data_IF_720790450372
#
_entry.id   IF_720790450372
#
_cell.length_a   1.000
_cell.length_b   1.000
_cell.length_c   1.000
_cell.angle_alpha   90.00
_cell.angle_beta   90.00
_cell.angle_gamma   90.00
#
_symmetry.space_group_name_H-M   'P 1'
#
loop_
_entity.id
_entity.type
_entity.pdbx_description
1 polymer ?
#
# COMPACT_ATOMS: atom_id res chain seq x y z
N UNK A 1 -48.80 44.92 13.92
CA UNK A 1 -47.56 44.09 13.49
C UNK A 1 -47.36 42.80 13.91
N UNK A 2 -46.64 42.45 12.77
CA UNK A 2 -46.30 41.00 13.22
C UNK A 2 -44.76 40.41 13.73
N UNK A 3 -44.89 39.80 14.57
CA UNK A 3 -43.52 39.70 15.31
C UNK A 3 -42.51 38.97 13.94
N UNK A 4 -41.74 39.40 13.94
CA UNK A 4 -40.39 38.77 12.97
C UNK A 4 -39.73 37.87 14.20
N UNK A 5 -39.52 36.72 13.32
CA UNK A 5 -39.09 35.54 13.97
C UNK A 5 -37.47 36.32 13.61
N UNK A 6 -36.52 36.45 14.34
CA UNK A 6 -35.21 35.92 13.89
C UNK A 6 -34.70 34.59 13.67
N UNK A 7 -35.19 34.40 12.34
CA UNK A 7 -34.11 32.99 11.79
C UNK A 7 -32.92 33.32 12.41
N UNK A 8 -32.13 32.54 13.35
CA UNK A 8 -30.86 32.11 13.52
C UNK A 8 -30.40 31.11 12.20
N UNK A 9 -29.89 31.66 11.34
CA UNK A 9 -29.90 30.89 10.27
C UNK A 9 -28.43 29.98 10.44
N UNK A 10 -27.30 30.57 11.29
CA UNK A 10 -25.86 30.41 11.97
C UNK A 10 -25.93 29.59 12.73
N UNK A 11 -27.05 29.07 13.56
CA UNK A 11 -26.47 28.45 14.85
C UNK A 11 -25.75 27.02 14.60
N UNK A 12 -25.37 27.00 13.96
CA UNK A 12 -24.55 25.72 13.92
C UNK A 12 -22.98 26.16 13.79
N UNK A 13 -22.37 25.94 14.90
CA UNK A 13 -20.91 26.27 14.56
C UNK A 13 -20.10 25.17 13.47
N UNK A 14 -20.14 26.14 12.31
CA UNK A 14 -18.65 25.09 11.35
C UNK A 14 -17.48 25.03 12.15
N UNK A 15 -17.02 23.90 11.95
CA UNK A 15 -15.53 23.67 13.10
C UNK A 15 -14.69 24.07 12.07
N UNK A 16 -13.55 24.83 12.00
CA UNK A 16 -13.00 25.86 11.50
C UNK A 16 -11.05 24.65 11.85
N UNK A 17 -11.47 24.14 10.68
CA UNK A 17 -9.63 23.42 10.20
C UNK A 17 -8.75 24.46 9.63
N UNK A 18 -7.67 24.42 10.23
CA UNK A 18 -6.23 25.08 9.29
C UNK A 18 -5.19 24.72 8.93
N UNK A 19 -4.93 23.82 8.24
CA UNK A 19 -3.00 23.22 7.86
C UNK A 19 -2.58 24.16 6.96
N UNK A 20 -0.94 24.73 7.87
CA UNK A 20 -0.05 25.08 7.13
C UNK A 20 0.68 24.31 6.74
N UNK A 21 1.14 24.57 5.17
CA UNK A 21 2.06 23.58 4.65
C UNK A 21 3.02 24.79 3.86
N UNK A 22 4.31 23.93 3.67
CA UNK A 22 5.52 25.03 3.14
C UNK A 22 5.85 25.06 2.49
N UNK A 23 5.15 23.77 1.75
CA UNK A 23 5.41 23.01 0.14
C UNK A 23 4.42 22.87 -0.26
N UNK A 24 4.08 23.32 -1.34
CA UNK A 24 2.68 22.78 -2.51
C UNK A 24 2.68 21.16 -1.80
N UNK A 25 1.33 20.82 -2.34
CA UNK A 25 0.63 19.71 -2.08
C UNK A 25 1.20 18.84 -3.76
N UNK A 26 1.14 17.88 -4.29
CA UNK A 26 1.70 17.53 -5.37
C UNK A 26 0.66 17.57 -6.50
N UNK A 27 1.27 17.99 -7.62
CA UNK A 27 0.11 18.02 -8.26
C UNK A 27 -1.00 17.56 -9.10
N UNK A 28 -0.42 16.00 -8.70
CA UNK A 28 -2.06 15.25 -8.90
C UNK A 28 -3.23 15.29 -8.08
N UNK A 29 -3.42 16.42 -7.26
CA UNK A 29 -4.64 16.68 -6.30
C UNK A 29 -4.62 17.71 -7.09
N UNK A 30 -6.24 18.01 -8.42
CA UNK A 30 -6.72 18.61 -8.37
C UNK A 30 -8.05 19.02 -8.08
N UNK A 31 -8.52 18.95 -6.80
CA UNK A 31 -8.83 20.39 -6.48
C UNK A 31 -9.33 19.61 -4.75
N UNK A 32 -9.26 20.33 -3.81
CA UNK A 32 -9.89 20.47 -2.67
C UNK A 32 -9.63 18.98 -1.30
N UNK A 33 -9.09 18.04 -2.58
CA UNK A 33 -8.85 15.98 -1.74
C UNK A 33 -8.10 16.03 -1.05
N UNK A 34 -6.71 17.15 -1.05
CA UNK A 34 -5.82 16.91 -0.62
C UNK A 34 -5.72 16.66 1.08
N UNK A 35 -6.84 18.24 1.52
CA UNK A 35 -7.21 18.49 2.96
C UNK A 35 -8.04 17.27 3.72
N UNK A 36 -8.18 16.20 2.40
CA UNK A 36 -8.76 14.86 3.51
C UNK A 36 -8.02 14.15 4.00
N UNK A 37 -7.06 13.99 3.00
CA UNK A 37 -5.56 13.50 2.71
C UNK A 37 -4.39 13.99 4.35
N UNK A 38 -4.50 15.62 4.32
CA UNK A 38 -4.30 16.00 5.94
C UNK A 38 -4.55 15.50 6.68
N UNK A 39 -6.21 15.86 6.71
CA UNK A 39 -7.17 15.29 8.40
C UNK A 39 -6.43 13.94 8.25
N UNK A 40 -6.41 12.91 7.44
CA UNK A 40 -6.22 11.91 7.84
C UNK A 40 -4.84 11.75 8.67
N UNK A 41 -3.99 12.49 8.19
CA UNK A 41 -2.27 12.06 8.05
C UNK A 41 -2.60 12.89 9.90
N UNK A 42 -2.59 13.69 10.09
CA UNK A 42 -2.97 14.89 11.57
C UNK A 42 -3.71 14.06 12.38
N UNK A 43 -5.29 13.44 11.98
CA UNK A 43 -6.10 12.64 13.00
C UNK A 43 -5.19 11.25 13.82
N UNK A 44 -4.51 10.75 12.05
CA UNK A 44 -4.13 9.28 12.24
C UNK A 44 -2.79 8.60 12.58
N UNK A 45 -1.92 9.49 12.18
CA UNK A 45 -0.56 9.28 12.34
C UNK A 45 0.36 10.07 13.22
N UNK A 46 -0.44 11.10 13.48
CA UNK A 46 0.36 12.11 14.89
C UNK A 46 1.87 12.81 13.90
N UNK A 47 1.36 13.34 13.07
CA UNK A 47 2.02 13.98 11.79
C UNK A 47 1.94 15.37 12.33
N UNK A 48 2.79 15.92 13.36
CA UNK A 48 3.19 17.35 13.61
C UNK A 48 3.96 17.61 13.35
N UNK A 49 4.84 17.62 12.29
CA UNK A 49 6.22 17.96 11.86
C UNK A 49 6.17 18.72 11.02
N UNK A 50 6.78 20.03 11.68
CA UNK A 50 7.57 21.19 10.65
C UNK A 50 8.62 20.33 9.72
N UNK A 51 8.03 20.56 8.40
CA UNK A 51 8.55 19.27 7.32
C UNK A 51 9.33 20.77 6.97
N UNK A 52 10.67 20.93 7.08
CA UNK A 52 11.41 21.89 6.47
C UNK A 52 12.64 21.50 6.37
N UNK A 53 13.15 19.69 6.03
CA UNK A 53 14.19 19.36 5.77
C UNK A 53 14.20 17.81 5.37
N UNK A 54 14.98 16.90 4.69
CA UNK A 54 14.67 15.67 4.38
C UNK A 54 14.84 14.71 5.47
N UNK A 55 15.37 14.91 6.63
CA UNK A 55 15.42 14.44 7.69
C UNK A 55 13.53 14.06 8.31
N UNK A 56 12.99 15.09 7.80
CA UNK A 56 11.71 15.05 8.57
C UNK A 56 10.74 14.66 7.81
N UNK A 57 11.09 15.29 6.11
CA UNK A 57 10.52 14.16 5.44
C UNK A 57 10.47 12.40 5.44
N UNK A 58 11.64 12.16 5.50
CA UNK A 58 11.75 10.56 6.02
C UNK A 58 10.89 10.22 7.12
N UNK A 59 11.16 10.93 8.13
CA UNK A 59 10.23 10.59 9.37
C UNK A 59 8.81 10.66 8.98
N UNK A 60 8.44 11.65 8.56
CA UNK A 60 6.92 11.22 7.97
C UNK A 60 6.75 10.32 7.12
N UNK A 61 7.59 10.10 5.84
CA UNK A 61 7.27 8.96 5.29
C UNK A 61 7.40 7.12 5.98
N UNK A 62 8.21 7.54 6.90
CA UNK A 62 8.33 5.88 7.73
C UNK A 62 7.09 6.15 8.74
N UNK A 63 6.17 7.33 9.28
CA UNK A 63 5.03 7.21 10.34
C UNK A 63 3.89 6.57 9.06
N UNK A 64 3.78 7.15 7.75
CA UNK A 64 2.89 6.84 6.80
C UNK A 64 2.98 5.22 7.22
N UNK A 65 4.24 4.69 6.77
CA UNK A 65 4.61 3.52 6.52
C UNK A 65 3.72 2.94 7.45
N UNK A 66 4.61 2.62 8.31
CA UNK A 66 3.72 1.69 10.00
C UNK A 66 2.35 2.32 9.58
N UNK A 67 1.72 3.35 9.93
CA UNK A 67 0.53 3.38 10.17
C UNK A 67 -0.17 2.37 8.77
N UNK A 68 -0.03 2.42 7.95
CA UNK A 68 -0.53 2.18 6.66
C UNK A 68 -0.29 0.08 6.41
N UNK A 69 1.01 -0.10 7.58
CA UNK A 69 1.13 -1.57 7.22
C UNK A 69 0.05 -1.87 8.38
N UNK A 70 -0.13 -1.30 10.12
CA UNK A 70 -0.45 -2.36 10.54
C UNK A 70 -1.89 -1.31 11.79
N UNK A 71 -2.05 0.02 11.46
CA UNK A 71 -3.10 0.68 12.18
C UNK A 71 -3.99 0.82 11.23
N UNK A 72 -3.88 0.89 9.82
CA UNK A 72 -5.12 1.36 8.62
C UNK A 72 -5.96 0.10 8.33
N UNK A 73 -5.90 -0.73 9.48
CA UNK A 73 -6.59 -1.83 9.29
C UNK A 73 -7.52 -2.66 7.91
N UNK A 74 -6.32 -2.44 6.79
CA UNK A 74 -6.55 -3.15 5.64
C UNK A 74 -5.44 -4.28 5.94
N UNK A 75 -5.44 -5.37 4.81
CA UNK A 75 -4.99 -6.63 4.72
C UNK A 75 -4.35 -6.92 3.61
N UNK A 76 -3.76 -7.67 3.42
CA UNK A 76 -3.00 -8.69 1.87
C UNK A 76 -3.58 -9.46 1.50
N UNK A 77 -3.74 -9.35 0.13
CA UNK A 77 -4.76 -9.86 -0.88
C UNK A 77 -4.30 -11.17 -1.18
N UNK A 78 -4.33 -11.99 -0.02
CA UNK A 78 -4.12 -13.22 -0.39
C UNK A 78 -4.67 -14.76 -1.57
N UNK A 79 -5.64 -13.74 -2.55
CA UNK A 79 -6.34 -14.49 -3.10
C UNK A 79 -5.78 -14.04 -4.46
N UNK A 80 -6.12 -13.14 -4.55
CA UNK A 80 -5.69 -13.02 -6.35
C UNK A 80 -4.26 -12.14 -6.37
N UNK A 81 -3.64 -11.40 -5.30
CA UNK A 81 -2.92 -9.75 -5.43
C UNK A 81 -3.49 -8.72 -6.26
N UNK A 82 -4.66 -8.40 -6.10
CA UNK A 82 -5.38 -7.53 -7.15
C UNK A 82 -5.07 -5.96 -6.48
N UNK A 83 -5.46 -5.26 -7.40
CA UNK A 83 -5.06 -3.89 -7.08
C UNK A 83 -6.54 -2.99 -6.74
N UNK A 84 -7.10 -2.88 -5.43
CA UNK A 84 -8.84 -2.56 -5.22
C UNK A 84 -8.84 -0.86 -5.54
N UNK A 85 -7.64 0.35 -5.20
CA UNK A 85 -7.43 1.06 -4.64
C UNK A 85 -6.47 1.82 -6.47
N UNK A 86 -5.15 1.29 -6.48
CA UNK A 86 -5.03 2.14 -7.39
C UNK A 86 -5.44 1.05 -8.66
N UNK A 87 -5.12 2.13 -9.85
CA UNK A 87 -5.85 1.37 -11.64
C UNK A 87 -4.35 1.95 -11.98
N UNK A 88 -3.44 0.79 -11.91
CA UNK A 88 -2.14 1.05 -12.82
C UNK A 88 -2.08 1.20 -14.43
N UNK A 89 -3.17 0.69 -15.14
CA UNK A 89 -3.16 1.60 -16.52
C UNK A 89 -3.46 2.95 -16.82
N UNK A 90 -4.42 3.12 -15.77
CA UNK A 90 -4.44 4.73 -15.68
C UNK A 90 -3.84 5.55 -14.96
N UNK A 91 -2.92 5.56 -13.89
CA UNK A 91 -2.14 6.18 -13.20
C UNK A 91 -3.43 6.23 -11.64
N UNK A 92 -4.22 6.41 -11.90
CA UNK A 92 -5.13 6.58 -10.64
C UNK A 92 -5.35 6.10 -9.60
N UNK A 93 -5.38 7.03 -8.16
CA UNK A 93 -5.89 6.41 -7.19
C UNK A 93 -7.00 6.80 -6.53
N UNK A 94 -8.05 5.76 -5.95
CA UNK A 94 -9.21 6.04 -5.35
C UNK A 94 -9.15 6.29 -4.00
N UNK A 95 -8.22 7.75 -3.77
CA UNK A 95 -8.33 8.02 -1.81
C UNK A 95 -9.55 7.85 -1.17
N UNK A 96 -11.07 8.42 -1.25
CA UNK A 96 -11.46 8.01 -0.44
C UNK A 96 -12.15 6.57 -0.25
N UNK A 97 -11.92 5.62 -1.02
CA UNK A 97 -12.49 4.52 -1.03
C UNK A 97 -11.32 3.70 -0.60
N UNK A 98 -10.26 3.88 -0.30
CA UNK A 98 -8.51 3.45 0.26
C UNK A 98 -9.01 3.96 1.70
N UNK A 99 -9.04 5.15 1.95
CA UNK A 99 -9.57 5.56 3.85
C UNK A 99 -10.79 5.32 3.92
N UNK A 100 -12.10 4.93 3.43
CA UNK A 100 -13.25 4.11 4.04
C UNK A 100 -12.88 2.94 3.51
N UNK A 101 -12.46 2.44 3.42
CA UNK A 101 -12.24 0.96 2.91
C UNK A 101 -13.70 0.30 2.39
N UNK A 102 -13.84 1.05 1.10
CA UNK A 102 -14.89 0.68 0.22
C UNK A 102 -14.51 0.20 -1.19
N UNK A 103 -14.69 -1.11 -1.59
CA UNK A 103 -14.72 -1.15 -3.21
C UNK A 103 -15.82 -1.37 -3.67
N UNK A 104 -16.20 -1.67 -5.37
CA UNK A 104 -17.14 -2.08 -6.16
C UNK A 104 -17.06 -3.36 -6.45
N UNK A 105 -16.38 -4.09 -5.76
CA UNK A 105 -15.88 -5.46 -5.94
C UNK A 105 -16.09 -6.32 -3.98
N UNK A 106 -16.40 -8.00 -4.07
CA UNK A 106 -16.39 -8.26 -3.00
C UNK A 106 -15.75 -9.71 -3.49
N UNK A 107 -14.81 -10.46 -2.81
CA UNK A 107 -15.02 -11.50 -3.42
C UNK A 107 -16.35 -12.64 -2.72
N UNK A 108 -16.50 -13.34 -3.53
CA UNK A 108 -17.75 -14.43 -3.31
C UNK A 108 -17.37 -16.10 -2.96
N UNK A 109 -17.69 -16.99 -2.50
CA UNK A 109 -17.70 -18.14 -2.12
C UNK A 109 -18.09 -19.20 -3.56
N UNK A 110 -17.26 -19.89 -4.83
CA UNK A 110 -17.52 -20.39 -5.61
C UNK A 110 -17.73 -22.00 -5.16
N UNK A 111 -16.89 -22.67 -4.57
CA UNK A 111 -17.19 -23.63 -3.70
C UNK A 111 -17.25 -24.39 -2.63
N UNK A 112 -17.79 -25.02 -1.86
CA UNK A 112 -17.57 -25.47 -0.46
C UNK A 112 -15.84 -25.75 -0.13
N UNK A 113 -15.44 -25.46 1.63
CA UNK A 113 -14.64 -25.59 1.92
C UNK A 113 -14.04 -26.84 1.57
N UNK A 114 -12.46 -27.32 1.56
CA UNK A 114 -11.97 -28.28 1.18
C UNK A 114 -11.44 -29.04 2.65
N UNK A 115 -10.96 -29.95 2.94
CA UNK A 115 -10.77 -30.70 3.63
C UNK A 115 -9.57 -29.78 5.01
N UNK A 116 -8.96 -28.83 4.39
CA UNK A 116 -8.70 -27.49 5.35
C UNK A 116 -9.66 -26.64 5.42
N UNK A 117 -10.74 -26.92 5.24
CA UNK A 117 -11.51 -25.20 5.34
C UNK A 117 -11.65 -24.31 4.76
N UNK A 118 -10.71 -24.21 3.78
CA UNK A 118 -10.33 -23.27 2.48
C UNK A 118 -11.69 -23.13 1.25
N UNK A 119 -12.19 -21.99 1.12
CA UNK A 119 -12.99 -21.79 -0.15
C UNK A 119 -12.18 -21.18 -1.13
N UNK A 120 -12.41 -21.72 -2.71
CA UNK A 120 -12.11 -20.37 -3.24
C UNK A 120 -12.90 -19.66 -3.69
N UNK A 121 -12.52 -18.23 -3.70
CA UNK A 121 -13.21 -17.00 -4.10
C UNK A 121 -13.06 -16.90 -5.41
N UNK A 122 -14.40 -15.98 -5.99
CA UNK A 122 -13.92 -15.05 -7.71
C UNK A 122 -14.31 -13.59 -6.70
N UNK A 123 -13.84 -12.76 -7.44
CA UNK A 123 -14.16 -11.65 -7.47
C UNK A 123 -15.85 -11.32 -8.11
N UNK A 124 -16.59 -10.65 -7.67
CA UNK A 124 -17.71 -10.08 -7.48
C UNK A 124 -17.72 -8.94 -7.76
N UNK A 125 -17.99 -8.66 -9.03
CA UNK A 125 -18.66 -6.83 -9.37
C UNK A 125 -19.81 -6.24 -9.38
N UNK A 126 -20.09 -6.05 -8.04
CA UNK A 126 -21.34 -5.35 -7.34
C UNK A 126 -21.67 -4.12 -8.02
N UNK A 127 -22.86 -3.27 -8.10
CA UNK A 127 -22.77 -2.27 -8.60
C UNK A 127 -22.71 -1.29 -7.60
N UNK A 128 -22.56 -1.91 -6.18
CA UNK A 128 -22.64 -1.02 -5.13
C UNK A 128 -21.26 -0.91 -4.37
N UNK A 129 -20.91 -0.33 -3.51
CA UNK A 129 -19.70 -0.02 -2.66
C UNK A 129 -19.97 -0.96 -1.69
N UNK A 130 -19.40 -1.82 -1.60
CA UNK A 130 -18.71 -2.57 -0.09
C UNK A 130 -17.67 -2.46 0.19
N UNK A 131 -17.96 -2.86 1.60
CA UNK A 131 -16.55 -2.92 2.85
C UNK A 131 -15.20 -3.91 2.20
N UNK A 132 -13.96 -3.20 2.29
CA UNK A 132 -13.33 -3.70 1.68
C UNK A 132 -11.84 -3.11 2.55
N UNK A 133 -10.97 -4.61 3.12
CA UNK A 133 -10.57 -3.89 3.55
C UNK A 133 -9.12 -4.64 2.68
N UNK A 134 -9.06 -4.97 1.88
CA UNK A 134 -8.22 -5.85 1.29
C UNK A 134 -7.21 -5.42 0.40
N UNK A 135 -6.06 -5.20 0.12
CA UNK A 135 -4.72 -4.32 -0.58
C UNK A 135 -3.89 -5.51 -0.86
N UNK A 136 -3.32 -4.69 -2.35
CA UNK A 136 -2.15 -5.45 -2.13
C UNK A 136 -0.80 -4.62 -2.91
N UNK A 137 0.49 -5.06 -2.90
CA UNK A 137 1.70 -4.09 -2.47
C UNK A 137 1.23 -2.29 -3.93
N UNK A 138 0.98 -2.80 -4.97
CA UNK A 138 0.20 -1.24 -5.69
C UNK A 138 -0.16 -0.29 -4.75
N UNK A 139 -1.59 -1.26 -4.25
CA UNK A 139 -2.54 -0.11 -3.47
C UNK A 139 -1.69 0.68 -2.05
N UNK A 140 -0.54 -0.03 -1.92
CA UNK A 140 0.34 0.53 -0.39
C UNK A 140 0.90 1.38 -1.13
N UNK A 141 1.51 1.23 -2.13
CA UNK A 141 2.49 2.04 -2.89
C UNK A 141 1.92 3.35 -3.15
N UNK A 142 1.15 3.08 -3.67
CA UNK A 142 0.35 4.54 -4.08
C UNK A 142 -0.32 5.28 -2.93
N UNK A 143 -1.09 4.16 -1.71
CA UNK A 143 -1.17 5.18 -0.64
C UNK A 143 -0.21 5.91 -0.17
N UNK A 144 0.95 5.57 0.16
CA UNK A 144 2.44 6.32 0.50
C UNK A 144 2.47 7.48 -0.59
N UNK A 145 2.52 7.54 -1.55
CA UNK A 145 2.77 8.25 -2.95
C UNK A 145 1.81 9.56 -2.18
N UNK A 146 0.48 9.20 -2.61
CA UNK A 146 -0.40 9.92 -2.43
C UNK A 146 -0.65 10.77 -0.90
N UNK A 147 -0.67 10.38 0.07
CA UNK A 147 -0.57 11.06 1.50
C UNK A 147 0.81 11.68 1.72
N UNK A 148 1.86 11.21 1.19
CA UNK A 148 3.29 11.91 1.06
C UNK A 148 2.80 12.92 0.45
N UNK A 149 2.06 12.81 -1.42
CA UNK A 149 2.32 14.52 -1.83
C UNK A 149 1.11 15.63 -1.38
N UNK A 150 0.13 14.98 -0.27
CA UNK A 150 -0.56 15.83 0.24
C UNK A 150 0.52 16.60 1.47
N UNK A 151 1.68 16.48 1.55
CA UNK A 151 2.45 17.15 2.82
C UNK A 151 3.35 17.65 1.82
N UNK A 152 3.55 17.91 0.33
CA UNK A 152 4.60 18.10 -0.80
C UNK A 152 5.45 17.55 -0.44
N UNK A 153 5.58 16.27 -0.31
CA UNK A 153 6.50 15.26 -0.29
C UNK A 153 6.55 14.88 -1.27
N UNK A 154 7.69 15.02 -2.41
CA UNK A 154 7.76 14.43 -3.24
C UNK A 154 8.56 12.88 -3.26
N UNK A 155 7.77 11.95 -4.21
CA UNK A 155 8.13 10.87 -3.97
C UNK A 155 7.58 9.86 -5.10
N UNK A 156 8.02 8.96 -5.47
CA UNK A 156 7.96 8.06 -6.79
C UNK A 156 7.21 6.66 -6.79
N UNK A 157 6.25 6.54 -7.71
CA UNK A 157 5.94 5.04 -7.31
C UNK A 157 6.77 3.68 -8.48
N UNK A 158 7.76 2.97 -7.47
CA UNK A 158 8.70 2.30 -8.00
C UNK A 158 8.25 0.64 -7.91
N UNK A 159 8.29 0.63 -9.01
CA UNK A 159 7.68 -1.07 -10.04
C UNK A 159 9.26 -1.41 -10.47
N UNK A 160 9.03 -2.70 -9.54
CA UNK A 160 9.91 -3.43 -9.74
C UNK A 160 9.86 -5.00 -10.35
N UNK A 161 10.74 -5.18 -11.35
CA UNK A 161 10.10 -6.34 -12.31
C UNK A 161 11.34 -7.25 -12.91
N UNK A 162 11.51 -8.19 -12.60
CA UNK A 162 11.30 -8.97 -11.97
C UNK A 162 11.31 -8.52 -10.37
N UNK A 163 10.70 -9.00 -9.69
CA UNK A 163 10.81 -9.25 -7.84
C UNK A 163 11.24 -10.28 -7.63
N UNK A 164 10.58 -11.50 -7.71
CA UNK A 164 10.68 -13.09 -7.45
C UNK A 164 10.49 -13.69 -6.22
N UNK A 165 11.51 -14.44 -5.32
CA UNK A 165 10.83 -14.58 -4.42
C UNK A 165 11.02 -13.48 -3.16
N UNK A 166 9.92 -13.51 -2.21
CA UNK A 166 10.30 -12.63 -1.10
C UNK A 166 11.05 -13.16 0.26
N UNK A 167 11.63 -12.51 1.16
CA UNK A 167 11.98 -13.14 2.39
C UNK A 167 10.95 -12.92 3.15
N UNK A 168 11.40 -14.38 4.47
CA UNK A 168 10.23 -13.92 5.43
C UNK A 168 9.94 -12.29 6.13
N UNK A 169 8.86 -12.19 5.78
CA UNK A 169 8.56 -10.67 6.27
C UNK A 169 6.77 -10.55 6.77
N UNK A 170 6.51 -9.40 7.14
CA UNK A 170 5.53 -9.29 7.98
C UNK A 170 3.85 -8.51 6.79
N UNK A 171 3.29 -9.64 6.42
CA UNK A 171 2.66 -8.89 5.24
C UNK A 171 1.55 -7.74 6.21
N UNK A 172 1.44 -6.70 5.26
CA UNK A 172 -0.08 -5.79 6.07
C UNK A 172 -1.01 -6.28 6.05
N UNK A 173 -1.32 -5.91 7.81
CA UNK A 173 -2.62 -6.31 8.37
C UNK A 173 -2.78 -7.95 8.43
N UNK A 174 -1.54 -8.75 8.38
CA UNK A 174 -1.74 -10.05 8.93
C UNK A 174 -1.11 -9.94 10.53
N UNK A 175 -2.64 -10.36 11.32
CA UNK A 175 -1.98 -10.54 12.49
C UNK A 175 -3.06 -12.06 13.06
N UNK A 176 -2.99 -12.62 14.03
CA UNK A 176 -3.22 -13.90 14.68
C UNK A 176 -5.12 -13.83 14.31
N UNK A 177 -5.78 -13.19 14.10
CA UNK A 177 -7.07 -13.26 14.14
C UNK A 177 -7.10 -13.48 12.21
N UNK A 178 -6.54 -13.99 11.45
CA UNK A 178 -6.62 -14.47 10.44
C UNK A 178 -7.20 -15.89 9.94
N UNK A 179 -8.15 -15.42 9.04
CA UNK A 179 -8.94 -16.86 9.11
C UNK A 179 -8.37 -18.36 8.38
N UNK A 180 -7.07 -18.90 8.33
CA UNK A 180 -6.74 -19.62 7.84
C UNK A 180 -5.24 -20.15 8.73
N UNK A 181 -5.12 -21.31 8.91
CA UNK A 181 -4.79 -22.19 9.94
C UNK A 181 -4.14 -21.18 10.76
N UNK A 182 -3.66 -21.33 11.78
CA UNK A 182 -2.33 -20.55 12.49
C UNK A 182 -1.72 -21.43 12.81
N UNK A 183 -0.45 -21.11 12.47
CA UNK A 183 1.09 -22.15 12.46
C UNK A 183 1.43 -21.11 13.48
N UNK A 184 1.31 -21.61 14.56
CA UNK A 184 2.16 -21.18 15.66
C UNK A 184 3.54 -21.61 15.69
N UNK A 185 4.43 -20.79 15.51
CA UNK A 185 4.16 -19.24 16.06
C UNK A 185 4.22 -18.06 14.90
N UNK A 186 3.17 -17.27 14.90
CA UNK A 186 2.57 -16.40 13.83
C UNK A 186 3.82 -15.46 14.03
N UNK A 187 4.26 -14.69 12.66
CA UNK A 187 3.03 -13.87 11.49
C UNK A 187 4.30 -13.61 10.59
N UNK A 188 4.91 -14.43 9.52
CA UNK A 188 6.07 -13.53 9.21
C UNK A 188 5.59 -14.57 7.73
N UNK A 189 5.85 -14.29 6.51
CA UNK A 189 5.04 -14.83 5.79
C UNK A 189 6.49 -14.88 4.44
N UNK A 190 6.54 -15.74 3.68
CA UNK A 190 7.69 -15.86 3.10
C UNK A 190 7.08 -15.86 1.21
N UNK A 191 5.94 -16.63 1.48
CA UNK A 191 4.75 -16.41 -0.26
C UNK A 191 3.40 -16.59 0.51
N UNK A 192 2.88 -15.48 -0.17
CA UNK A 192 1.62 -14.98 0.57
C UNK A 192 0.12 -16.34 -0.91
N UNK A 193 1.21 -16.84 -1.97
CA UNK A 193 -0.02 -17.57 -2.67
C UNK A 193 0.92 -18.71 -3.25
N UNK A 194 0.38 -19.95 -2.63
CA UNK A 194 0.88 -21.36 -2.12
C UNK A 194 0.53 -22.18 -3.51
N UNK A 195 1.33 -22.97 -4.06
CA UNK A 195 0.73 -23.97 -5.00
C UNK A 195 0.21 -23.20 -6.55
N UNK A 196 -0.04 -22.55 -6.34
CA UNK A 196 -0.70 -21.51 -7.44
C UNK A 196 -0.82 -19.99 -7.17
N UNK A 197 0.13 -19.63 -8.43
CA UNK A 197 0.99 -17.85 -8.03
C UNK A 197 0.20 -16.92 -8.68
N UNK A 198 -1.10 -17.31 -8.54
CA UNK A 198 -2.20 -15.60 -9.08
C UNK A 198 -3.52 -16.15 -8.13
N UNK A 199 -3.96 -17.52 -7.52
CA UNK A 199 -5.02 -17.75 -6.71
C UNK A 199 -5.40 -18.40 -5.84
N UNK A 200 -4.26 -18.67 -5.03
CA UNK A 200 -3.88 -19.59 -4.19
C UNK A 200 -4.16 -19.01 -2.63
N UNK A 201 -5.41 -19.09 -1.39
CA UNK A 201 -5.68 -18.55 -0.40
C UNK A 201 -4.48 -19.45 0.80
N UNK A 202 -3.38 -20.44 0.34
CA UNK A 202 -2.91 -20.99 1.01
C UNK A 202 -1.33 -20.14 1.16
N UNK A 203 -0.96 -20.12 2.61
CA UNK A 203 -0.14 -19.47 3.26
C UNK A 203 0.91 -20.95 3.52
N UNK A 204 2.25 -20.66 3.18
CA UNK A 204 2.86 -21.73 4.16
C UNK A 204 3.71 -20.66 5.44
N UNK A 205 3.44 -20.81 6.48
CA UNK A 205 4.39 -20.00 7.76
C UNK A 205 5.73 -21.71 7.83
N UNK A 206 6.72 -21.06 8.42
CA UNK A 206 7.57 -21.83 8.90
C UNK A 206 7.49 -23.36 9.82
N UNK A 207 7.78 -24.38 9.37
CA UNK A 207 7.57 -25.69 10.18
C UNK A 207 6.52 -27.06 9.67
N UNK A 208 5.48 -26.89 8.49
CA UNK A 208 5.00 -28.05 7.36
C UNK A 208 6.00 -28.31 6.52
N UNK A 209 6.71 -29.47 6.80
CA UNK A 209 7.69 -30.54 5.95
C UNK A 209 6.11 -30.93 4.81
N UNK A 210 6.68 -30.58 3.97
CA UNK A 210 6.06 -30.83 2.33
C UNK A 210 5.49 -32.51 2.16
N UNK A 211 4.99 -33.07 3.14
CA UNK A 211 5.20 -34.93 3.28
C UNK A 211 3.35 -35.17 2.79
N UNK A 212 2.21 -34.50 2.15
CA UNK A 212 1.26 -34.95 1.99
C UNK A 212 0.75 -34.95 0.52
N UNK A 213 1.33 -33.58 0.11
CA UNK A 213 1.63 -33.26 -1.62
C UNK A 213 2.66 -33.02 -2.23
N UNK A 214 3.17 -34.08 -2.64
CA UNK A 214 5.31 -33.15 -2.95
C UNK A 214 5.46 -32.66 -4.01
N UNK A 215 4.77 -31.20 -4.45
CA UNK A 215 5.09 -30.76 -5.41
C UNK A 215 4.30 -29.32 -5.48
N UNK A 216 4.73 -28.88 -4.42
CA UNK A 216 3.81 -27.63 -4.23
C UNK A 216 5.00 -26.15 -3.85
N UNK A 217 5.70 -26.11 -4.89
CA UNK A 217 6.67 -25.02 -5.14
C UNK A 217 6.16 -23.73 -4.86
N UNK A 218 6.99 -22.98 -4.16
CA UNK A 218 6.95 -21.81 -3.13
C UNK A 218 6.46 -20.61 -4.17
N UNK A 219 5.75 -20.24 -4.72
CA UNK A 219 4.99 -19.13 -5.47
C UNK A 219 6.48 -17.60 -5.66
N UNK A 220 6.77 -17.43 -7.05
CA UNK A 220 7.68 -16.04 -7.04
C UNK A 220 6.68 -15.18 -7.42
N UNK A 221 6.90 -14.03 -6.38
CA UNK A 221 6.22 -12.95 -7.62
C UNK A 221 6.70 -12.31 -8.56
N UNK A 222 5.66 -11.87 -9.75
CA UNK A 222 6.18 -11.27 -10.85
C UNK A 222 6.71 -10.11 -10.80
N UNK A 223 6.43 -9.27 -9.92
CA UNK A 223 6.54 -7.63 -10.03
C UNK A 223 6.39 -7.43 -8.55
N UNK A 224 6.26 -6.21 -7.82
CA UNK A 224 6.20 -6.08 -6.72
C UNK A 224 6.33 -4.42 -7.11
N UNK A 225 5.58 -3.29 -6.10
CA UNK A 225 5.83 -1.98 -5.87
C UNK A 225 5.96 -1.33 -4.47
N UNK A 226 6.64 -0.72 -4.21
CA UNK A 226 7.09 0.22 -3.50
C UNK A 226 7.21 1.72 -3.68
N UNK A 227 6.80 2.71 -2.64
CA UNK A 227 6.97 4.06 -2.44
C UNK A 227 8.82 4.65 -2.74
N UNK A 228 9.27 5.19 -3.68
CA UNK A 228 10.77 5.74 -3.31
C UNK A 228 10.85 6.95 -2.88
N UNK A 229 12.06 7.90 -2.56
CA UNK A 229 12.30 9.11 -1.88
C UNK A 229 13.16 9.51 -2.19
N UNK A 230 13.89 10.50 -2.60
CA UNK A 230 15.07 11.16 -3.19
C UNK A 230 15.24 12.33 -2.44
N UNK A 231 16.49 12.35 -1.60
CA UNK A 231 16.90 13.69 -0.87
C UNK A 231 16.71 14.83 -1.87
N UNK A 232 16.56 16.38 -1.75
CA UNK A 232 16.42 17.65 -2.01
C UNK A 232 15.82 17.56 -3.50
N UNK A 233 14.53 16.79 -3.60
CA UNK A 233 13.43 17.00 -4.32
C UNK A 233 13.67 16.72 -5.94
N UNK A 234 14.94 15.65 -5.63
CA UNK A 234 15.58 14.68 -6.97
C UNK A 234 14.25 13.23 -7.37
N UNK A 235 14.68 13.31 -8.55
CA UNK A 235 13.91 12.07 -9.12
C UNK A 235 14.73 11.14 -9.88
N UNK A 236 14.37 10.50 -10.64
CA UNK A 236 14.65 9.23 -11.22
C UNK A 236 15.53 10.35 -12.38
N UNK A 237 14.58 10.66 -12.99
CA UNK A 237 15.10 11.72 -14.29
C UNK A 237 16.62 12.59 -13.58
N UNK A 238 16.98 12.40 -12.69
CA UNK A 238 18.52 13.58 -12.66
C UNK A 238 19.09 12.38 -11.92
N UNK A 239 18.96 10.67 -12.39
CA UNK A 239 19.58 10.17 -12.33
C UNK A 239 19.82 9.03 -13.94
N UNK A 240 19.16 9.80 -14.79
CA UNK A 240 18.99 9.10 -16.37
C UNK A 240 20.47 8.89 -16.68
N UNK A 241 21.42 9.67 -16.42
CA UNK A 241 22.96 8.68 -16.44
C UNK A 241 24.36 8.28 -15.67
N UNK A 242 23.41 8.13 -14.66
CA UNK A 242 24.29 7.37 -13.61
C UNK A 242 22.82 6.66 -12.68
N UNK A 243 22.41 5.19 -13.18
CA UNK A 243 21.54 4.49 -12.19
C UNK A 243 22.23 4.15 -10.58
N UNK A 244 23.95 3.84 -11.07
CA UNK A 244 24.33 3.21 -9.81
C UNK A 244 24.20 4.33 -8.79
N UNK A 245 24.20 5.29 -8.92
CA UNK A 245 23.77 6.00 -7.67
C UNK A 245 22.89 6.53 -7.42
N UNK A 246 21.74 6.62 -8.24
CA UNK A 246 20.47 6.39 -8.15
C UNK A 246 19.90 5.17 -7.02
N UNK A 247 20.44 3.99 -7.34
CA UNK A 247 20.16 3.16 -6.63
C UNK A 247 20.85 3.17 -5.21
N UNK A 248 21.84 3.75 -4.65
CA UNK A 248 22.51 4.03 -3.21
C UNK A 248 21.56 5.51 -2.51
N UNK A 249 21.16 6.09 -3.40
CA UNK A 249 20.48 7.16 -3.52
C UNK A 249 18.84 7.47 -2.78
N UNK A 250 18.82 6.39 -3.47
CA UNK A 250 16.97 6.20 -3.45
C UNK A 250 16.48 5.23 -1.97
N UNK A 251 15.53 6.26 -1.52
CA UNK A 251 15.45 5.68 -0.45
C UNK A 251 13.30 4.35 -0.55
N UNK A 252 13.72 3.83 -0.23
CA UNK A 252 12.08 2.31 -0.09
C UNK A 252 11.55 2.46 1.26
N UNK A 253 10.34 2.76 0.68
CA UNK A 253 9.63 2.93 1.52
C UNK A 253 8.19 1.73 0.64
N UNK A 254 7.70 0.48 2.54
CA UNK A 254 7.06 -0.60 2.12
C UNK A 254 6.33 -0.85 2.80
N UNK A 255 4.97 -0.49 2.92
CA UNK A 255 4.03 -0.93 3.77
C UNK A 255 3.37 -2.16 3.45
N UNK A 256 3.14 -3.02 2.40
CA UNK A 256 2.77 -3.97 1.58
C UNK A 256 3.47 -5.36 2.32
N UNK A 257 5.28 -5.59 2.31
CA UNK A 257 6.06 -6.33 2.42
C UNK A 257 7.09 -5.92 3.33
N UNK A 258 7.00 -5.85 4.57
CA UNK A 258 7.28 -4.78 5.57
C UNK A 258 6.99 -4.59 7.26
N UNK A 259 7.07 -3.41 7.94
CA UNK A 259 7.30 -2.51 7.14
C UNK A 259 8.43 -1.94 7.04
N UNK A 260 8.96 -1.72 5.53
CA UNK A 260 10.73 -1.32 5.15
C UNK A 260 10.23 0.23 5.43
N UNK A 261 11.44 0.99 6.06
CA UNK A 261 11.01 2.30 6.30
C UNK A 261 12.70 3.28 5.68
N UNK A 262 12.40 3.33 4.84
CA UNK A 262 13.73 4.34 4.03
C UNK A 262 14.89 3.45 4.01
N UNK A 263 15.29 1.85 3.50
CA UNK A 263 16.43 1.52 3.01
C UNK A 263 17.14 2.04 1.59
N UNK A 264 18.06 1.77 1.38
CA UNK A 264 18.79 2.11 0.15
C UNK A 264 18.17 0.64 -0.80
N UNK A 265 18.87 1.00 -2.19
CA UNK A 265 17.79 -0.34 -2.83
C UNK A 265 18.66 -1.37 -2.78
N UNK A 266 19.47 -1.95 -2.75
CA UNK A 266 20.76 -2.46 -2.22
C UNK A 266 20.44 -3.20 -0.98
N UNK A 267 20.64 -2.23 -0.04
CA UNK A 267 19.91 -3.03 1.49
C UNK A 267 18.33 -3.75 0.79
N UNK A 268 17.03 -3.10 0.93
CA UNK A 268 16.01 -3.29 0.31
C UNK A 268 15.92 -4.96 -0.20
N UNK A 269 16.72 -5.07 -1.74
CA UNK A 269 17.05 -6.28 -2.19
C UNK A 269 17.79 -6.98 -1.16
N UNK A 270 18.26 -7.37 0.09
CA UNK A 270 19.29 -7.99 0.44
C UNK A 270 18.14 -8.39 1.89
N UNK A 271 17.41 -7.24 2.25
CA UNK A 271 16.49 -7.72 3.57
C UNK A 271 14.98 -8.21 2.72
N UNK A 272 14.17 -7.71 1.30
CA UNK A 272 13.23 -8.41 1.08
C UNK A 272 12.99 -9.48 0.14
N UNK A 273 14.67 -9.70 -0.66
CA UNK A 273 14.51 -10.64 -1.46
C UNK A 273 15.06 -11.99 -1.22
N UNK A 274 14.77 -13.03 -1.11
CA UNK A 274 15.12 -14.31 -0.59
C UNK A 274 16.20 -14.82 -2.18
N UNK A 275 17.35 -14.76 -2.47
CA UNK A 275 18.60 -15.16 -3.56
C UNK A 275 18.42 -16.31 -2.89
N UNK A 276 18.15 -17.44 -4.08
CA UNK A 276 18.94 -19.00 -4.71
C UNK A 276 19.44 -18.50 -5.78
N UNK A 277 20.86 -19.03 -5.23
CA UNK A 277 21.96 -19.80 -6.18
C UNK A 277 22.04 -20.27 -7.87
N UNK A 278 20.26 -20.75 -7.94
CA UNK A 278 19.98 -21.55 -8.90
C UNK A 278 19.49 -20.59 -9.80
N UNK A 279 18.76 -19.27 -9.26
CA UNK A 279 17.56 -18.74 -10.08
C UNK A 279 18.18 -16.96 -9.69
N UNK A 280 19.60 -16.38 -10.14
CA UNK A 280 19.78 -14.83 -9.94
C UNK A 280 18.57 -14.22 -10.51
N UNK A 281 17.46 -13.77 -9.54
CA UNK A 281 16.36 -12.77 -10.37
C UNK A 281 17.32 -11.46 -10.29
N UNK A 282 17.63 -11.14 -11.80
CA UNK A 282 17.84 -9.27 -11.45
C UNK A 282 16.57 -8.17 -11.25
N UNK A 283 16.54 -8.07 -10.03
CA UNK A 283 15.87 -6.77 -9.96
C UNK A 283 16.30 -5.92 -10.43
N UNK A 284 15.47 -5.20 -11.74
CA UNK A 284 15.39 -4.33 -12.02
C UNK A 284 14.38 -3.28 -12.01
N UNK A 285 14.78 -2.51 -11.89
CA UNK A 285 13.81 -0.45 -11.00
C UNK A 285 13.27 -0.47 -12.90
N UNK A 286 11.61 -0.81 -13.02
CA UNK A 286 11.18 -0.44 -14.17
C UNK A 286 10.34 0.93 -14.18
N UNK A 287 10.59 1.76 -14.83
CA UNK A 287 9.45 2.50 -14.75
C UNK A 287 7.85 2.66 -14.96
N UNK A 288 7.12 2.94 -13.72
CA UNK A 288 5.57 3.11 -14.74
C UNK A 288 4.76 4.35 -14.48
N UNK A 289 3.57 4.51 -15.16
CA UNK A 289 2.97 5.60 -14.67
C UNK A 289 2.99 5.76 -13.17
N UNK A 290 4.31 6.64 -12.50
CA UNK A 290 3.49 7.50 -11.19
C UNK A 290 1.84 7.49 -11.34
N UNK A 291 1.15 8.25 -10.08
CA UNK A 291 0.20 8.32 -9.40
C UNK A 291 -0.23 9.98 -9.99
N UNK A 292 -1.13 10.23 -11.02
CA UNK A 292 -1.15 10.89 -12.23
C UNK A 292 -2.21 11.81 -11.79
N UNK A 293 -3.37 10.95 -11.11
CA UNK A 293 -4.77 11.75 -10.72
C UNK A 293 -5.14 11.03 -9.61
N UNK A 294 -5.95 11.47 -8.17
CA UNK A 294 -6.70 11.32 -7.43
C UNK A 294 -8.33 11.40 -7.90
N UNK A 295 -8.44 10.53 -7.43
CA UNK A 295 -10.16 9.89 -8.23
C UNK A 295 -10.93 10.21 -6.70
N UNK A 296 -11.80 11.09 -6.75
CA UNK A 296 -13.02 11.82 -6.13
C UNK A 296 -13.86 11.07 -6.16
N UNK A 297 -13.95 9.55 -5.64
CA UNK A 297 -15.15 8.93 -5.84
C UNK A 297 -16.44 9.54 -4.29
N UNK A 298 -16.99 10.52 -4.59
CA UNK A 298 -17.99 10.52 -3.78
C UNK A 298 -18.55 8.96 -3.37
N UNK A 299 -18.12 8.31 -1.83
CA UNK A 299 -18.89 7.90 -1.38
C UNK A 299 -20.03 8.04 -0.66
N UNK A 300 -20.94 8.98 -0.86
CA UNK A 300 -22.31 8.75 -0.31
C UNK A 300 -23.10 7.54 -0.44
#
# INVERSE_FOLDING_TARGET
GTHIRKNNIFSEKIPLEAFVLYEEPASFYQTGVWSEALRFLFQKTNINININNDSQKEKSLEKITQYLHSQHGVRYDIYQGSSWFYRRTEGKFSLMRYLKKKAKFKYINIDPPDIYGRTFKRLDSTKSFENCNIVNCYDQAAAINVLAGALGIKTEFLYIDPFGYIKETKLVGIDDSFDFIPASPPDECNNPFFANPIKSPLRIVNGFIDTIFSYLPRSRFSNHAVCAFLSNNKTYSDYANDLNQYEKDVLIYDACAGPILGLNFSQYKSTAVAYNSSNPIYIKIKRTNNVNEILWDDIH
#
